data_IF_337991928434
#
_entry.id   IF_337991928434
#
_cell.length_a   1.000
_cell.length_b   1.000
_cell.length_c   1.000
_cell.angle_alpha   90.00
_cell.angle_beta   90.00
_cell.angle_gamma   90.00
#
_symmetry.space_group_name_H-M   'P 1'
#
loop_
_entity.id
_entity.type
_entity.pdbx_description
1 polymer ?
#
# COMPACT_ATOMS: atom_id res chain seq x y z
N UNK A 1 -24.19 12.41 10.59
CA UNK A 1 -23.24 12.68 9.78
C UNK A 1 -22.10 11.60 10.15
N UNK A 2 -22.46 11.12 8.36
CA UNK A 2 -21.57 9.51 8.65
C UNK A 2 -20.32 9.83 8.87
N UNK A 3 -19.74 8.90 10.03
CA UNK A 3 -18.66 8.71 10.93
C UNK A 3 -17.50 8.62 9.71
N UNK A 4 -16.81 9.14 9.58
CA UNK A 4 -15.71 9.25 8.49
C UNK A 4 -14.77 7.67 8.68
N UNK A 5 -15.51 6.64 8.30
CA UNK A 5 -14.60 5.39 8.35
C UNK A 5 -13.63 5.59 7.79
N UNK A 6 -12.08 5.56 8.78
CA UNK A 6 -10.71 5.97 8.72
C UNK A 6 -10.37 4.43 9.14
N UNK A 7 -9.98 4.04 7.47
CA UNK A 7 -8.58 3.03 6.95
C UNK A 7 -7.63 3.37 7.82
N UNK A 8 -7.35 2.01 8.44
CA UNK A 8 -6.28 1.71 9.55
C UNK A 8 -5.57 0.29 8.62
N UNK A 9 -4.19 0.94 8.79
CA UNK A 9 -3.20 -0.39 8.10
C UNK A 9 -1.34 0.05 8.46
N UNK A 10 -0.75 -0.64 8.31
CA UNK A 10 0.42 -0.99 8.42
C UNK A 10 1.43 -1.21 7.10
N UNK A 11 1.99 -0.35 7.10
CA UNK A 11 2.98 -0.43 5.66
C UNK A 11 5.24 -0.79 6.58
N UNK A 12 4.96 -1.83 6.06
CA UNK A 12 6.66 -2.61 6.53
C UNK A 12 7.96 -2.17 5.00
N UNK A 13 8.93 -1.22 5.31
CA UNK A 13 9.81 -1.73 4.84
C UNK A 13 10.83 -1.39 5.20
N UNK A 14 12.39 -2.08 4.81
CA UNK A 14 13.67 -1.59 5.39
C UNK A 14 13.44 -2.21 6.53
N UNK A 15 12.81 -2.74 7.57
CA UNK A 15 12.82 -3.38 8.68
C UNK A 15 12.03 -2.36 9.43
N UNK A 16 11.44 -0.80 9.16
CA UNK A 16 10.55 0.09 9.65
C UNK A 16 9.05 -0.53 9.30
N UNK A 17 8.59 0.01 10.45
CA UNK A 17 7.23 -0.25 10.10
C UNK A 17 6.29 0.98 10.69
N UNK A 18 5.32 1.55 9.84
CA UNK A 18 4.66 2.85 10.18
C UNK A 18 3.20 2.71 9.82
N UNK A 19 2.26 2.95 10.87
CA UNK A 19 0.88 3.13 10.53
C UNK A 19 0.23 4.02 10.36
N UNK A 20 -0.34 3.39 9.15
CA UNK A 20 -1.02 4.56 8.22
C UNK A 20 -2.43 4.66 8.37
N UNK A 21 -2.72 6.43 8.56
CA UNK A 21 -4.49 6.47 8.78
C UNK A 21 -4.90 6.86 7.60
N UNK A 22 -5.59 7.17 7.08
CA UNK A 22 -5.95 7.65 5.48
C UNK A 22 -7.33 7.14 5.91
N UNK A 23 -8.34 8.44 4.72
CA UNK A 23 -9.69 8.24 4.19
C UNK A 23 -9.97 7.62 2.99
N UNK A 24 -10.85 6.70 2.78
CA UNK A 24 -11.10 7.00 1.49
C UNK A 24 -11.36 7.83 0.45
N UNK A 25 -10.17 7.94 -1.06
CA UNK A 25 -10.22 8.54 -1.75
C UNK A 25 -9.37 9.78 -1.40
N UNK A 26 -8.72 9.93 -0.31
CA UNK A 26 -7.66 10.69 -0.33
C UNK A 26 -6.43 10.21 -0.88
N UNK A 27 -6.18 8.84 -1.21
CA UNK A 27 -5.26 8.84 -2.33
C UNK A 27 -5.84 7.76 -3.67
N UNK A 28 -5.70 7.83 -4.80
CA UNK A 28 -6.01 7.29 -5.79
C UNK A 28 -5.91 6.03 -5.47
N UNK A 29 -4.65 5.54 -5.19
CA UNK A 29 -4.50 3.82 -5.38
C UNK A 29 -3.51 4.51 -3.77
N UNK A 30 -3.20 2.97 -3.60
CA UNK A 30 -2.41 1.90 -2.32
C UNK A 30 -0.55 2.87 -3.01
N UNK A 31 -0.70 2.41 -4.44
CA UNK A 31 0.92 3.29 -4.67
C UNK A 31 1.38 4.46 -4.43
N UNK A 32 0.02 5.56 -4.89
CA UNK A 32 0.47 7.17 -4.67
C UNK A 32 0.36 7.15 -3.07
N UNK A 33 -0.07 6.54 -2.28
CA UNK A 33 -0.11 6.73 -0.61
C UNK A 33 1.46 6.55 -0.54
N UNK A 34 2.33 5.09 -0.89
CA UNK A 34 3.18 4.75 -0.40
C UNK A 34 4.27 5.59 -1.05
N UNK A 35 3.99 6.30 -2.37
CA UNK A 35 5.23 7.79 -2.64
C UNK A 35 5.04 8.33 -2.08
N UNK A 36 4.22 9.00 -1.75
CA UNK A 36 3.80 10.11 -0.52
C UNK A 36 4.19 9.79 0.53
N UNK A 37 4.40 8.66 1.39
CA UNK A 37 4.95 8.01 2.65
C UNK A 37 6.26 7.92 2.62
N UNK A 38 6.65 7.42 2.05
CA UNK A 38 8.35 6.76 2.11
C UNK A 38 9.07 6.70 0.93
N UNK A 39 8.41 7.81 -0.24
CA UNK A 39 9.43 8.45 -1.12
C UNK A 39 10.66 7.77 -1.67
N UNK A 40 9.97 6.36 -1.84
CA UNK A 40 11.03 4.91 -2.41
C UNK A 40 11.90 5.17 -3.68
N UNK A 41 12.94 5.30 -3.93
CA UNK A 41 13.58 5.18 -5.13
C UNK A 41 13.26 4.22 -6.06
N UNK A 42 12.66 4.42 -7.26
CA UNK A 42 12.46 3.11 -8.43
C UNK A 42 11.05 2.24 -8.00
N UNK A 43 10.25 3.01 -7.39
CA UNK A 43 8.66 2.24 -6.55
C UNK A 43 7.86 3.47 -7.79
N UNK A 44 7.06 2.40 -8.77
CA UNK A 44 5.98 2.94 -9.00
C UNK A 44 6.43 3.79 -10.29
N UNK A 45 7.31 3.30 -11.25
CA UNK A 45 7.91 4.42 -12.19
C UNK A 45 7.17 4.29 -13.06
N UNK A 46 5.94 3.60 -13.61
CA UNK A 46 5.25 3.67 -14.83
C UNK A 46 3.74 4.88 -14.19
N UNK A 47 4.13 5.37 -13.38
CA UNK A 47 2.76 6.26 -12.41
C UNK A 47 1.39 5.44 -12.71
N UNK A 48 1.48 4.29 -12.66
CA UNK A 48 0.59 3.10 -12.26
C UNK A 48 -0.22 2.91 -13.91
N UNK A 49 0.54 3.03 -14.46
CA UNK A 49 0.24 2.54 -15.66
C UNK A 49 0.06 1.21 -16.54
N UNK A 50 0.38 0.06 -15.23
CA UNK A 50 0.63 -1.16 -14.95
C UNK A 50 1.83 -2.11 -16.06
N UNK A 51 3.04 -1.16 -16.58
CA UNK A 51 3.51 -1.62 -17.65
C UNK A 51 5.26 -1.91 -16.65
N UNK A 52 5.63 -1.46 -16.00
CA UNK A 52 6.78 -1.29 -14.84
C UNK A 52 6.92 -2.68 -13.94
N UNK A 53 6.00 -2.57 -13.65
CA UNK A 53 5.89 -4.01 -11.89
C UNK A 53 6.99 -3.42 -10.61
N UNK A 54 6.83 -2.27 -10.40
CA UNK A 54 7.84 -1.42 -9.88
C UNK A 54 7.17 -1.00 -8.14
N UNK A 55 6.39 -1.35 -8.51
CA UNK A 55 5.08 -1.43 -7.44
C UNK A 55 4.34 -2.22 -6.84
N UNK A 56 5.05 -3.58 -6.53
CA UNK A 56 4.85 -4.54 -6.43
C UNK A 56 4.76 -5.08 -4.99
N UNK A 57 3.76 -5.21 -4.11
CA UNK A 57 3.68 -4.81 -2.59
C UNK A 57 3.06 -6.42 -2.43
N UNK A 58 2.87 -6.93 -0.97
CA UNK A 58 3.00 -8.05 -0.32
C UNK A 58 1.52 -7.31 0.43
N UNK A 59 0.26 -8.00 0.30
CA UNK A 59 -0.68 -7.73 1.43
C UNK A 59 -0.83 -9.20 2.25
N UNK A 60 -0.92 -8.89 3.73
CA UNK A 60 -1.79 -9.37 4.36
C UNK A 60 -2.73 -9.15 5.16
N UNK A 61 -3.48 -10.01 6.14
CA UNK A 61 -4.55 -9.61 6.77
C UNK A 61 -3.94 -9.95 7.87
N UNK A 62 -4.47 -9.61 9.28
CA UNK A 62 -4.19 -9.54 10.76
C UNK A 62 -3.59 -10.54 10.97
N UNK A 63 -4.69 -11.66 10.48
CA UNK A 63 -5.01 -13.26 11.26
C UNK A 63 -4.28 -14.41 9.94
N UNK A 64 -4.31 -14.04 9.40
CA UNK A 64 -3.80 -14.67 8.02
C UNK A 64 -2.00 -14.76 7.39
N UNK A 65 -1.64 -15.99 7.05
CA UNK A 65 -0.15 -16.29 6.86
C UNK A 65 -0.07 -16.16 5.93
N UNK A 66 -0.78 -15.69 4.73
CA UNK A 66 -0.83 -15.92 3.36
C UNK A 66 -0.35 -14.18 3.04
N UNK A 67 0.30 -14.21 2.44
CA UNK A 67 0.94 -13.04 1.58
C UNK A 67 0.30 -12.93 0.18
N UNK A 68 -0.06 -12.30 -0.44
CA UNK A 68 -0.55 -12.19 -1.99
C UNK A 68 0.41 -10.72 -2.47
N UNK A 69 0.81 -11.23 -3.55
CA UNK A 69 1.57 -10.28 -4.13
C UNK A 69 1.09 -9.58 -5.29
N UNK A 70 0.50 -8.50 -5.18
CA UNK A 70 0.21 -7.26 -6.25
C UNK A 70 0.46 -5.68 -6.32
N UNK A 71 0.01 -5.60 -7.55
CA UNK A 71 0.52 -4.26 -7.38
C UNK A 71 0.09 -3.16 -7.35
N UNK A 72 0.72 -2.45 -6.36
CA UNK A 72 -0.35 -1.40 -5.57
C UNK A 72 -0.93 -0.14 -6.20
N UNK A 73 -0.50 0.07 -7.32
CA UNK A 73 -1.19 1.05 -8.47
C UNK A 73 -2.50 0.60 -8.85
N UNK A 74 -2.91 -0.73 -8.71
CA UNK A 74 -4.16 -1.40 -8.89
C UNK A 74 -4.97 -1.34 -7.42
N UNK A 75 -4.54 -0.78 -6.53
CA UNK A 75 -5.20 -1.60 -5.24
C UNK A 75 -5.79 0.21 -4.87
N UNK A 76 -7.12 0.11 -4.49
CA UNK A 76 -7.66 1.65 -4.42
C UNK A 76 -7.66 1.43 -2.96
N UNK A 77 -7.63 2.71 -2.34
CA UNK A 77 -8.00 2.34 -0.78
C UNK A 77 -9.04 2.69 -0.11
N UNK A 78 -9.60 1.84 0.51
CA UNK A 78 -11.03 1.26 0.59
C UNK A 78 -10.61 0.75 1.95
N UNK A 79 -12.20 0.42 2.98
CA UNK A 79 -11.99 -0.42 3.78
C UNK A 79 -11.52 -1.76 4.22
N UNK A 80 -11.63 -2.31 2.58
CA UNK A 80 -10.75 -3.91 2.51
C UNK A 80 -9.32 -3.89 3.11
N UNK A 81 -8.67 -2.52 3.13
CA UNK A 81 -7.31 -2.73 3.38
C UNK A 81 -7.13 -2.42 5.07
N UNK A 82 -8.02 -2.08 5.78
CA UNK A 82 -8.40 -2.22 7.13
C UNK A 82 -7.50 -3.24 7.43
N UNK A 83 -6.77 -3.07 8.66
CA UNK A 83 -5.95 -4.15 9.73
C UNK A 83 -5.32 -4.80 8.89
N UNK A 84 -4.64 -4.67 7.53
CA UNK A 84 -4.03 -5.13 7.08
C UNK A 84 -2.27 -4.89 7.29
N UNK A 85 -1.35 -5.97 6.79
CA UNK A 85 -0.01 -5.57 6.56
C UNK A 85 0.60 -5.78 5.26
N UNK A 86 0.73 -4.00 5.12
CA UNK A 86 1.63 -4.48 3.48
C UNK A 86 3.07 -4.26 3.44
N UNK A 87 3.68 -5.29 2.64
CA UNK A 87 5.55 -5.03 3.13
C UNK A 87 5.68 -4.90 1.31
N UNK A 88 6.83 -4.41 1.61
CA UNK A 88 7.48 -3.19 0.45
C UNK A 88 8.64 -4.28 0.28
N UNK A 89 9.04 -4.80 -0.79
CA UNK A 89 10.32 -5.61 -0.85
C UNK A 89 11.28 -4.53 -0.97
N UNK A 90 12.64 -4.93 -0.36
CA UNK A 90 13.38 -3.92 -0.50
C UNK A 90 14.20 -4.04 -1.57
N UNK A 91 14.64 -5.37 -2.51
CA UNK A 91 14.58 -4.77 -3.65
C UNK A 91 13.69 -4.46 -4.81
N UNK A 92 13.41 -3.28 -5.61
CA UNK A 92 13.20 -2.92 -6.70
C UNK A 92 13.71 -2.36 -8.08
N UNK A 93 14.41 -4.17 -8.17
CA UNK A 93 15.01 -3.78 -9.69
C UNK A 93 16.44 -3.93 -9.15
#
# INVERSE_FOLDING_TARGET
MPEKNTILFTLHHLGNSERIHTLPGQYHSLMSLICDKLAIPGFGLCCGMGSCGTCLVQITGHHSRIKRNVLSCSILINDDLSNTDIFIPDRIY
#
